data_IF_832038933682
#
_entry.id   IF_832038933682
#
_cell.length_a   1.000
_cell.length_b   1.000
_cell.length_c   1.000
_cell.angle_alpha   90.00
_cell.angle_beta   90.00
_cell.angle_gamma   90.00
#
_symmetry.space_group_name_H-M   'P 1'
#
loop_
_entity.id
_entity.type
_entity.pdbx_description
1 polymer ?
#
# COMPACT_ATOMS: atom_id res chain seq x y z
N UNK A 1 89.69 36.97 18.68
CA UNK A 1 89.35 36.17 17.79
C UNK A 1 89.59 34.77 18.59
N UNK A 2 88.02 34.35 18.76
CA UNK A 2 87.73 32.76 17.98
C UNK A 2 86.41 32.74 18.22
N UNK A 3 85.32 32.71 17.25
CA UNK A 3 83.71 32.16 17.65
C UNK A 3 83.94 31.00 17.29
N UNK A 4 82.87 30.14 17.31
CA UNK A 4 83.27 28.73 17.35
C UNK A 4 81.54 28.23 17.86
N UNK A 5 80.50 28.30 17.48
CA UNK A 5 79.46 27.86 17.36
C UNK A 5 78.73 26.44 17.29
N UNK A 6 77.79 26.62 18.43
CA UNK A 6 76.76 25.59 18.39
C UNK A 6 75.85 25.12 17.29
N UNK A 7 75.97 24.24 16.87
CA UNK A 7 75.86 23.65 15.41
C UNK A 7 74.66 22.26 15.79
N UNK A 8 73.01 23.05 15.50
CA UNK A 8 71.77 22.40 15.67
C UNK A 8 72.08 21.17 14.94
N UNK A 9 71.39 20.27 15.26
CA UNK A 9 71.87 18.59 14.90
C UNK A 9 70.15 19.30 13.90
N UNK A 10 70.43 19.48 12.38
CA UNK A 10 69.46 19.56 11.88
C UNK A 10 68.64 18.13 11.54
N UNK A 11 67.85 17.90 12.15
CA UNK A 11 66.78 16.38 11.80
C UNK A 11 66.27 16.57 10.13
N UNK A 12 67.44 15.58 9.56
CA UNK A 12 66.69 15.20 7.95
C UNK A 12 65.23 14.76 7.82
N UNK A 13 64.87 15.10 6.79
CA UNK A 13 63.63 14.79 6.59
C UNK A 13 63.62 13.45 6.52
N UNK A 14 62.38 12.16 6.73
CA UNK A 14 62.57 11.33 6.64
C UNK A 14 62.26 10.64 5.00
N UNK A 15 63.17 10.06 4.58
CA UNK A 15 63.27 9.78 2.86
C UNK A 15 61.42 9.04 2.94
N UNK A 16 60.19 10.08 2.03
CA UNK A 16 59.23 9.19 1.65
C UNK A 16 59.39 7.98 0.71
N UNK A 17 58.76 6.88 1.46
CA UNK A 17 58.86 5.58 0.61
C UNK A 17 58.54 5.42 -0.71
N UNK A 18 59.30 4.45 -1.32
CA UNK A 18 59.60 4.79 -2.96
C UNK A 18 57.69 4.01 -3.18
N UNK A 19 57.79 3.92 -5.25
CA UNK A 19 56.53 4.02 -5.92
C UNK A 19 56.27 2.22 -5.63
N UNK A 20 56.98 1.58 -5.18
CA UNK A 20 56.49 0.13 -4.31
C UNK A 20 55.81 0.28 -2.93
N UNK A 21 56.39 0.99 -1.99
CA UNK A 21 55.48 1.13 -0.62
C UNK A 21 54.46 1.77 -0.71
N UNK A 22 54.39 2.88 -1.53
CA UNK A 22 52.78 3.51 -2.13
C UNK A 22 52.19 2.62 -2.54
N UNK A 23 52.68 1.29 -3.64
CA UNK A 23 51.51 0.33 -4.49
C UNK A 23 51.26 -0.72 -3.27
N UNK A 24 52.48 -1.20 -2.42
CA UNK A 24 52.14 -1.80 -0.62
C UNK A 24 51.06 -1.16 -0.07
N UNK A 25 51.16 0.12 0.37
CA UNK A 25 49.99 0.54 0.54
C UNK A 25 48.77 1.17 0.27
N UNK A 26 48.59 1.29 -1.02
CA UNK A 26 46.89 1.62 -1.56
C UNK A 26 46.53 -0.29 -1.66
N UNK A 27 47.68 -1.15 -1.57
CA UNK A 27 46.69 -2.48 -1.90
C UNK A 27 46.32 -2.72 -0.17
N UNK A 28 47.23 -2.59 0.80
CA UNK A 28 46.23 -2.34 1.82
C UNK A 28 45.23 -2.25 2.68
N UNK A 29 45.06 -1.07 1.95
CA UNK A 29 43.80 0.17 2.15
C UNK A 29 42.78 -0.10 1.18
N UNK A 30 42.70 -0.62 0.06
CA UNK A 30 41.82 -1.19 -0.82
C UNK A 30 41.18 -2.86 0.24
N UNK A 31 42.36 -3.86 0.30
CA UNK A 31 41.82 -5.23 1.23
C UNK A 31 41.37 -4.63 2.71
N UNK A 32 41.96 -3.67 3.51
CA UNK A 32 41.26 -3.10 4.96
C UNK A 32 39.46 -2.28 4.45
N UNK A 33 39.66 -2.25 3.27
CA UNK A 33 38.20 -1.07 3.08
C UNK A 33 37.29 -2.50 2.54
N UNK A 34 37.89 -3.60 1.21
CA UNK A 34 37.29 -4.72 1.25
C UNK A 34 36.13 -5.42 2.34
N UNK A 35 37.52 -5.66 3.57
CA UNK A 35 36.93 -6.38 4.76
C UNK A 35 35.77 -5.43 5.54
N UNK A 36 36.18 -4.11 5.12
CA UNK A 36 35.05 -3.03 6.13
C UNK A 36 33.78 -2.97 5.67
N UNK A 37 33.52 -3.63 4.23
CA UNK A 37 32.11 -2.99 3.19
C UNK A 37 32.24 -4.64 3.56
N UNK A 38 32.56 -5.31 3.28
CA UNK A 38 31.97 -6.93 3.51
C UNK A 38 31.52 -7.25 4.67
N UNK A 39 31.65 -6.84 5.95
CA UNK A 39 30.99 -6.68 7.24
C UNK A 39 29.82 -5.49 7.38
N UNK A 40 29.84 -4.75 7.07
CA UNK A 40 29.23 -3.07 6.43
C UNK A 40 27.56 -4.12 5.88
N UNK A 41 27.82 -4.29 4.72
CA UNK A 41 26.71 -4.67 3.39
C UNK A 41 25.68 -5.68 4.45
N UNK A 42 26.10 -7.29 5.07
CA UNK A 42 25.85 -8.21 5.90
C UNK A 42 24.36 -7.21 6.90
N UNK A 43 25.05 -6.58 7.90
CA UNK A 43 24.06 -5.64 8.39
C UNK A 43 23.26 -4.86 8.00
N UNK A 44 23.67 -4.11 6.65
CA UNK A 44 22.45 -3.35 6.20
C UNK A 44 21.79 -3.94 5.38
N UNK A 45 21.70 -5.98 5.05
CA UNK A 45 21.19 -6.42 4.25
C UNK A 45 20.10 -7.42 5.42
N UNK A 46 20.44 -7.26 6.51
CA UNK A 46 19.98 -7.77 7.94
C UNK A 46 18.77 -6.56 8.22
N UNK A 47 19.32 -5.34 8.57
CA UNK A 47 18.29 -4.04 9.35
C UNK A 47 17.27 -4.20 7.61
N UNK A 48 17.33 -4.12 6.41
CA UNK A 48 16.73 -4.47 5.52
C UNK A 48 15.67 -5.16 5.53
N UNK A 49 16.18 -6.25 5.55
CA UNK A 49 15.07 -7.52 5.97
C UNK A 49 14.25 -7.52 7.01
N UNK A 50 14.65 -6.82 8.57
CA UNK A 50 13.99 -6.72 9.52
C UNK A 50 12.64 -5.30 9.69
N UNK A 51 13.52 -4.54 8.62
CA UNK A 51 12.31 -3.53 8.28
C UNK A 51 11.21 -3.84 7.32
N UNK A 52 11.79 -4.57 5.77
CA UNK A 52 10.68 -5.34 5.17
C UNK A 52 9.91 -6.32 6.10
N UNK A 53 10.25 -7.14 7.21
CA UNK A 53 9.60 -8.43 7.71
C UNK A 53 8.65 -7.25 9.01
N UNK A 54 8.75 -6.29 9.29
CA UNK A 54 8.16 -5.05 10.40
C UNK A 54 7.05 -4.68 8.93
N UNK A 55 7.21 -3.80 8.00
CA UNK A 55 6.55 -3.38 7.05
C UNK A 55 5.68 -4.68 6.76
N UNK A 56 6.02 -5.44 6.35
CA UNK A 56 5.22 -6.90 5.76
C UNK A 56 4.53 -7.40 6.99
N UNK A 57 4.63 -7.27 7.99
CA UNK A 57 3.66 -8.02 8.96
C UNK A 57 2.53 -7.30 9.53
N UNK A 58 3.69 -5.50 10.12
CA UNK A 58 2.23 -4.89 10.27
C UNK A 58 1.44 -3.77 9.39
N UNK A 59 1.75 -3.47 8.47
CA UNK A 59 1.86 -2.38 7.95
C UNK A 59 0.53 -2.26 6.34
N UNK A 60 1.06 -3.06 5.31
CA UNK A 60 -0.18 -3.17 4.04
C UNK A 60 0.27 -4.37 3.46
N UNK A 61 -0.56 -5.05 2.75
CA UNK A 61 -0.54 -5.78 2.04
C UNK A 61 -1.61 -5.59 0.44
N UNK A 62 -0.91 -5.90 -0.62
CA UNK A 62 -1.44 -5.58 -1.79
C UNK A 62 -2.08 -6.83 -2.22
N UNK A 63 -3.35 -6.52 -2.92
CA UNK A 63 -4.19 -7.96 -3.36
C UNK A 63 -5.02 -7.22 -4.84
N UNK A 64 -4.29 -8.48 -5.37
CA UNK A 64 -4.97 -8.35 -7.39
C UNK A 64 -6.75 -8.53 -6.97
N UNK A 65 -7.54 -7.50 -7.76
CA UNK A 65 -9.53 -7.97 -7.78
C UNK A 65 -9.84 -9.20 -9.04
N UNK A 66 -10.14 -10.56 -9.00
CA UNK A 66 -10.09 -11.38 -10.18
C UNK A 66 -11.87 -10.91 -10.27
N UNK A 67 -12.39 -10.52 -9.25
CA UNK A 67 -14.00 -10.62 -9.74
C UNK A 67 -14.28 -8.81 -9.67
N UNK A 68 -15.59 -9.18 -10.47
CA UNK A 68 -16.89 -7.75 -10.78
C UNK A 68 -17.13 -7.16 -9.69
N UNK A 69 -17.33 -8.05 -8.51
CA UNK A 69 -18.85 -7.74 -7.49
C UNK A 69 -18.66 -6.85 -6.88
N UNK A 70 -17.38 -5.65 -7.12
CA UNK A 70 -17.42 -4.40 -6.90
C UNK A 70 -17.13 -3.40 -7.49
N UNK A 71 -17.88 -4.32 -8.75
CA UNK A 71 -17.35 -3.21 -10.57
C UNK A 71 -18.46 -2.04 -9.51
N UNK A 72 -18.31 -0.95 -10.11
CA UNK A 72 -18.92 0.89 -9.97
C UNK A 72 -17.53 1.51 -8.91
N UNK A 73 -17.16 0.53 -7.97
CA UNK A 73 -15.80 1.11 -6.86
C UNK A 73 -14.58 0.55 -7.31
N UNK A 74 -14.81 -0.96 -7.39
CA UNK A 74 -13.16 -1.25 -7.64
C UNK A 74 -13.30 -2.15 -8.91
N UNK A 75 -12.72 -2.16 -10.55
CA UNK A 75 -12.90 -2.67 -11.08
C UNK A 75 -11.70 -4.05 -11.16
N UNK A 76 -12.19 -4.96 -11.91
CA UNK A 76 -11.06 -6.34 -12.02
C UNK A 76 -9.87 -6.33 -12.17
N UNK A 77 -8.82 -6.52 -11.79
CA UNK A 77 -7.72 -5.96 -12.18
C UNK A 77 -6.94 -5.25 -11.34
N UNK A 78 -7.90 -4.21 -10.78
CA UNK A 78 -7.20 -3.43 -9.72
C UNK A 78 -6.29 -4.28 -8.52
N UNK A 79 -5.33 -3.02 -8.15
CA UNK A 79 -4.74 -4.00 -6.95
C UNK A 79 -4.93 -2.99 -5.78
N UNK A 80 -5.07 -3.66 -4.66
CA UNK A 80 -5.55 -2.57 -3.40
C UNK A 80 -4.56 -2.98 -2.05
N UNK A 81 -4.48 -1.50 -2.04
CA UNK A 81 -3.58 -1.72 -0.50
C UNK A 81 -4.25 -2.14 0.55
N UNK A 82 -4.78 -2.93 1.37
CA UNK A 82 -4.75 -3.18 2.76
C UNK A 82 -4.51 -2.83 3.75
N UNK A 83 -4.79 -1.74 4.84
CA UNK A 83 -4.30 -1.78 6.06
C UNK A 83 -4.67 -2.89 7.09
N UNK A 84 -3.61 -3.53 7.64
CA UNK A 84 -3.85 -4.91 8.43
C UNK A 84 -3.41 -4.44 10.05
N UNK A 85 -3.30 -2.72 9.98
CA UNK A 85 -2.87 -2.74 11.50
C UNK A 85 -4.34 -2.50 12.01
N UNK A 86 -5.27 -2.25 11.42
CA UNK A 86 -7.09 -2.18 12.04
C UNK A 86 -7.30 -3.40 13.29
N UNK A 87 -6.89 -4.29 12.66
CA UNK A 87 -7.23 -5.24 13.46
C UNK A 87 -6.52 -5.76 14.80
N UNK A 88 -5.04 -5.29 14.75
CA UNK A 88 -4.09 -5.11 15.85
C UNK A 88 -4.51 -4.38 16.70
N UNK A 89 -5.00 -2.97 16.40
CA UNK A 89 -4.84 -2.18 17.57
C UNK A 89 -6.19 -1.70 17.90
N UNK A 90 -7.08 -3.17 17.64
CA UNK A 90 -8.02 -2.98 18.04
C UNK A 90 -9.44 -1.69 17.26
N UNK A 91 -9.03 -1.86 16.16
CA UNK A 91 -9.58 -0.61 15.53
C UNK A 91 -10.75 -2.01 14.58
N UNK A 92 -12.23 -2.06 14.92
CA UNK A 92 -13.10 -2.50 14.68
C UNK A 92 -13.12 -2.05 13.41
N UNK A 93 -13.76 -2.86 11.89
CA UNK A 93 -14.48 -2.51 10.97
C UNK A 93 -15.45 -1.71 10.94
N UNK A 94 -15.64 -0.46 10.67
CA UNK A 94 -16.98 0.20 10.63
C UNK A 94 -17.88 0.07 9.11
N UNK A 95 -19.06 0.58 9.53
CA UNK A 95 -20.20 0.61 8.43
C UNK A 95 -19.44 1.58 7.01
N UNK A 96 -19.25 1.35 5.70
CA UNK A 96 -19.22 1.79 4.57
C UNK A 96 -17.52 1.28 4.22
N UNK A 97 -17.28 0.54 5.26
CA UNK A 97 -15.71 -0.26 4.71
C UNK A 97 -15.69 -1.01 3.82
N UNK A 98 -14.97 -1.02 3.22
CA UNK A 98 -14.16 -2.04 2.68
C UNK A 98 -13.26 -2.90 2.91
N UNK A 99 -13.73 -3.71 3.32
CA UNK A 99 -12.97 -5.31 3.83
C UNK A 99 -12.94 -6.34 2.72
N UNK A 100 -10.94 -6.59 3.33
CA UNK A 100 -10.86 -8.28 2.79
C UNK A 100 -10.94 -9.13 3.91
N UNK A 101 -11.39 -10.30 3.52
CA UNK A 101 -11.51 -11.41 4.69
C UNK A 101 -11.67 -12.82 3.97
N UNK A 102 -11.45 -13.64 5.12
CA UNK A 102 -11.23 -15.21 4.20
C UNK A 102 -12.90 -15.28 4.15
N UNK A 103 -12.92 -16.22 3.30
CA UNK A 103 -14.29 -17.48 2.83
C UNK A 103 -14.52 -18.04 4.42
N UNK A 104 -15.81 -17.92 5.13
CA UNK A 104 -16.13 -18.17 6.52
C UNK A 104 -16.38 -19.86 5.98
N UNK A 105 -16.56 -20.42 4.97
CA UNK A 105 -16.54 -21.77 4.32
C UNK A 105 -18.08 -21.83 3.50
N UNK A 106 -17.69 -22.06 2.48
CA UNK A 106 -18.76 -22.26 1.20
C UNK A 106 -19.28 -21.56 0.73
N UNK A 107 -18.86 -20.13 0.63
CA UNK A 107 -19.04 -18.92 -0.30
C UNK A 107 -18.35 -18.79 -1.56
N UNK A 108 -17.22 -19.25 -1.57
CA UNK A 108 -16.70 -19.78 -3.00
C UNK A 108 -16.92 -21.59 -3.36
N UNK A 109 -17.92 -21.56 -2.97
CA UNK A 109 -18.15 -22.69 -3.76
C UNK A 109 -19.00 -22.77 -5.52
N UNK A 110 -17.97 -23.34 -6.08
CA UNK A 110 -18.64 -22.75 -7.49
C UNK A 110 -18.11 -21.95 -8.32
N UNK A 111 -17.10 -21.32 -7.54
CA UNK A 111 -16.34 -19.82 -8.14
C UNK A 111 -15.07 -20.43 -9.03
N UNK A 112 -15.07 -20.27 -10.46
CA UNK A 112 -13.88 -20.83 -11.19
C UNK A 112 -12.05 -19.83 -10.40
N UNK A 113 -11.86 -20.69 -9.78
CA UNK A 113 -10.53 -20.49 -9.17
C UNK A 113 -9.33 -20.08 -9.98
N UNK A 114 -8.99 -18.98 -10.28
CA UNK A 114 -7.85 -18.27 -11.05
C UNK A 114 -7.08 -19.68 -10.97
N UNK A 115 -6.89 -20.80 -12.12
CA UNK A 115 -5.97 -21.51 -12.36
C UNK A 115 -4.52 -21.28 -11.87
N UNK A 116 -3.90 -21.59 -10.39
CA UNK A 116 -2.77 -21.25 -11.07
C UNK A 116 -2.00 -22.18 -12.45
N UNK A 117 -2.21 -21.50 -13.45
CA UNK A 117 -1.33 -22.36 -14.72
C UNK A 117 -0.61 -22.58 -14.46
N UNK A 118 0.35 -24.09 -14.45
CA UNK A 118 1.42 -25.53 -13.77
C UNK A 118 2.64 -23.98 -13.90
N UNK A 119 2.92 -23.27 -13.07
CA UNK A 119 4.28 -22.80 -13.42
C UNK A 119 5.52 -23.39 -12.96
N UNK A 120 6.49 -23.33 -13.63
CA UNK A 120 7.52 -24.33 -13.91
C UNK A 120 8.20 -23.58 -12.30
N UNK A 121 8.50 -24.60 -11.14
CA UNK A 121 9.21 -25.00 -10.59
C UNK A 121 10.12 -23.55 -9.67
N UNK A 122 10.71 -22.49 -10.50
CA UNK A 122 11.86 -22.34 -10.57
C UNK A 122 10.67 -20.60 -10.20
N UNK A 123 9.95 -20.30 -11.35
CA UNK A 123 9.21 -19.46 -11.50
C UNK A 123 8.01 -18.98 -10.44
N UNK A 124 7.58 -20.63 -9.84
CA UNK A 124 6.91 -20.24 -7.99
C UNK A 124 7.63 -19.76 -7.40
N UNK A 125 8.62 -20.32 -7.24
CA UNK A 125 9.92 -19.99 -6.02
C UNK A 125 10.18 -18.97 -6.21
N UNK A 126 10.25 -17.89 -7.49
CA UNK A 126 10.83 -16.33 -7.56
C UNK A 126 9.48 -15.46 -7.31
N UNK A 127 8.08 -16.21 -7.50
CA UNK A 127 6.45 -15.55 -6.90
C UNK A 127 6.37 -15.41 -5.98
N UNK A 128 6.67 -16.98 -5.28
CA UNK A 128 6.62 -16.83 -4.08
C UNK A 128 7.58 -15.91 -3.04
N UNK A 129 9.07 -15.74 -3.14
CA UNK A 129 9.93 -14.97 -3.00
C UNK A 129 9.59 -13.37 -3.18
N UNK A 130 9.16 -12.98 -4.01
CA UNK A 130 8.77 -11.71 -4.17
C UNK A 130 7.00 -11.01 -3.11
N UNK A 131 6.32 -12.01 -3.81
CA UNK A 131 4.61 -12.27 -2.55
C UNK A 131 5.33 -12.01 -1.64
N UNK A 132 6.91 -13.11 -0.74
CA UNK A 132 7.14 -13.09 0.22
C UNK A 132 7.68 -11.36 1.07
N UNK A 133 8.34 -10.84 -0.12
CA UNK A 133 9.36 -9.50 0.23
C UNK A 133 7.89 -8.48 0.07
N UNK A 134 7.00 -8.37 -0.77
CA UNK A 134 5.76 -7.68 -1.00
C UNK A 134 5.91 -6.64 -2.31
N UNK A 135 6.83 -7.70 -2.91
CA UNK A 135 6.68 -7.08 -4.90
C UNK A 135 5.76 -7.48 -5.11
N UNK A 136 5.30 -9.03 -5.22
CA UNK A 136 4.32 -9.13 -5.55
C UNK A 136 3.25 -8.86 -4.73
N UNK A 137 1.83 -8.82 -5.66
CA UNK A 137 0.40 -8.89 -4.96
C UNK A 137 -0.17 -10.23 -4.92
N UNK A 138 -0.38 -10.87 -3.35
CA UNK A 138 -0.65 -11.88 -3.06
C UNK A 138 -2.22 -12.88 -3.54
N UNK A 139 -2.10 -13.28 -4.47
CA UNK A 139 -3.47 -13.98 -5.07
C UNK A 139 -3.57 -15.12 -3.90
N UNK A 140 -4.04 -14.89 -2.54
CA UNK A 140 -4.36 -15.91 -1.89
C UNK A 140 -5.63 -16.46 -2.50
N UNK A 141 -5.86 -17.42 -2.57
CA UNK A 141 -7.21 -18.39 -3.17
C UNK A 141 -7.73 -18.35 -1.90
N UNK A 142 -8.73 -17.72 -1.94
CA UNK A 142 -9.67 -17.88 -1.42
C UNK A 142 -10.00 -16.48 -0.05
N UNK A 143 -9.55 -15.35 -0.56
CA UNK A 143 -9.58 -14.03 -0.08
C UNK A 143 -10.70 -13.47 -0.86
N UNK A 144 -11.98 -13.04 -0.23
CA UNK A 144 -13.05 -11.86 -0.76
C UNK A 144 -13.02 -10.47 -0.05
N UNK A 145 -13.29 -9.61 -0.80
CA UNK A 145 -13.44 -8.29 -0.90
C UNK A 145 -14.83 -7.67 -0.77
N UNK A 146 -15.58 -6.99 0.28
CA UNK A 146 -17.32 -6.58 -0.30
C UNK A 146 -17.05 -5.26 0.54
N UNK A 147 -17.95 -4.55 0.92
CA UNK A 147 -18.25 -3.35 1.73
C UNK A 147 -19.23 -3.85 2.96
N UNK A 148 -18.84 -3.29 3.99
CA UNK A 148 -19.51 -3.52 5.42
C UNK A 148 -20.58 -2.92 5.34
N UNK A 149 -21.70 -3.05 5.18
CA UNK A 149 -23.15 -2.69 5.04
C UNK A 149 -23.78 -2.25 6.48
N UNK A 150 -23.37 -3.03 7.48
CA UNK A 150 -23.68 -3.45 9.15
C UNK A 150 -22.91 -4.10 9.87
N UNK A 151 -22.79 -3.58 11.07
CA UNK A 151 -21.82 -4.16 12.22
C UNK A 151 -22.68 -4.62 13.30
N UNK A 152 -21.99 -4.98 14.39
CA UNK A 152 -22.50 -5.90 15.81
C UNK A 152 -23.57 -5.24 15.99
N UNK A 153 -24.60 -5.81 16.21
CA UNK A 153 -25.79 -4.69 17.28
C UNK A 153 -27.10 -4.38 15.91
N UNK A 154 -26.09 -3.85 14.50
CA UNK A 154 -27.13 -3.57 13.61
C UNK A 154 -28.35 -4.29 13.39
N UNK A 155 -29.67 -3.37 13.17
CA UNK A 155 -30.44 -4.30 12.06
C UNK A 155 -30.71 -3.99 10.73
N UNK A 156 -30.03 -4.75 9.87
CA UNK A 156 -30.37 -4.47 8.60
C UNK A 156 -31.44 -4.84 7.63
N UNK A 157 -31.92 -4.18 6.83
CA UNK A 157 -33.22 -4.52 5.98
C UNK A 157 -33.22 -4.33 5.04
N UNK A 158 -33.97 -5.00 3.84
CA UNK A 158 -33.99 -4.67 2.45
C UNK A 158 -35.62 -5.10 2.09
N UNK A 159 -36.16 -4.04 1.92
CA UNK A 159 -35.80 -2.85 1.55
C UNK A 159 -37.19 -2.19 2.25
N UNK A 160 -37.37 -0.74 2.32
CA UNK A 160 -38.06 0.40 2.75
C UNK A 160 -39.42 0.30 1.50
N UNK A 161 -40.02 0.83 1.21
CA UNK A 161 -40.86 1.17 0.46
C UNK A 161 -40.99 2.55 -1.00
N UNK A 162 -39.36 2.63 -0.80
CA UNK A 162 -38.77 2.92 -1.70
C UNK A 162 -37.59 1.81 -2.47
N UNK A 163 -37.51 0.88 -1.84
CA UNK A 163 -36.39 -0.21 -2.49
C UNK A 163 -35.11 -0.23 -2.25
N UNK A 164 -35.43 0.75 -0.79
CA UNK A 164 -33.59 1.31 -0.37
C UNK A 164 -33.24 0.04 0.63
N UNK A 165 -32.20 0.02 0.85
CA UNK A 165 -31.33 -1.14 1.97
C UNK A 165 -31.85 0.04 3.14
N UNK A 166 -31.73 -0.59 4.71
CA UNK A 166 -31.82 0.57 5.91
C UNK A 166 -31.44 -0.64 6.73
N UNK A 167 -30.52 0.48 7.85
CA UNK A 167 -29.78 -0.05 9.17
C UNK A 167 -30.41 1.14 9.89
N UNK A 168 -30.31 0.04 10.77
CA UNK A 168 -31.14 0.91 12.30
C UNK A 168 -32.97 1.50 11.99
N UNK A 169 -32.96 1.31 10.62
CA UNK A 169 -34.15 1.67 9.99
C UNK A 169 -33.88 3.56 9.48
N UNK A 170 -32.67 3.69 9.51
CA UNK A 170 -32.07 4.89 8.17
C UNK A 170 -32.31 4.44 7.02
N UNK A 171 -32.89 4.55 6.29
CA UNK A 171 -32.15 4.34 4.67
C UNK A 171 -31.48 5.06 4.41
N UNK A 172 -30.15 3.95 3.52
CA UNK A 172 -29.24 4.15 3.04
C UNK A 172 -29.35 4.80 1.49
N UNK A 173 -28.58 6.21 0.98
CA UNK A 173 -28.49 6.98 -0.26
C UNK A 173 -27.31 5.94 -0.55
N UNK A 174 -26.98 5.34 -1.69
CA UNK A 174 -26.15 4.19 -2.22
C UNK A 174 -25.66 4.67 -3.64
N UNK A 175 -26.45 5.47 -4.10
CA UNK A 175 -26.14 6.01 -5.63
C UNK A 175 -24.73 6.43 -6.05
N UNK A 176 -23.60 6.86 -4.86
CA UNK A 176 -22.40 7.09 -5.10
C UNK A 176 -21.37 5.86 -5.29
N UNK A 177 -22.05 4.68 -4.94
CA UNK A 177 -21.42 3.44 -5.10
C UNK A 177 -21.69 1.92 -5.94
N UNK A 178 -22.61 1.91 -5.61
CA UNK A 178 -23.87 1.04 -6.62
C UNK A 178 -23.53 1.15 -7.97
N UNK A 179 -23.82 0.40 -8.56
CA UNK A 179 -23.19 0.46 -10.20
C UNK A 179 -25.13 1.16 -10.93
N UNK A 180 -25.09 2.06 -11.47
CA UNK A 180 -26.15 2.61 -11.79
C UNK A 180 -27.30 1.88 -12.81
N UNK A 181 -28.08 1.89 -12.24
CA UNK A 181 -29.39 1.01 -12.64
C UNK A 181 -29.63 -0.39 -11.92
N UNK A 182 -28.73 -0.35 -10.79
CA UNK A 182 -29.04 -2.08 -10.08
C UNK A 182 -29.79 -1.29 -8.61
N UNK A 183 -30.47 -2.10 -8.85
CA UNK A 183 -31.46 -1.97 -7.15
C UNK A 183 -30.48 -2.40 -5.93
N UNK A 184 -30.87 -1.83 -4.86
CA UNK A 184 -29.77 -2.08 -3.15
C UNK A 184 -30.07 -3.51 -3.62
N UNK A 185 -31.27 -4.10 -3.62
CA UNK A 185 -31.31 -5.42 -3.29
C UNK A 185 -32.25 -5.85 -4.44
N UNK A 186 -31.98 -7.10 -4.87
CA UNK A 186 -33.09 -7.82 -5.53
C UNK A 186 -33.74 -9.19 -4.41
N UNK A 187 -33.15 -9.56 -3.65
CA UNK A 187 -33.24 -10.31 -2.33
C UNK A 187 -33.75 -9.14 -0.88
N UNK A 188 -35.07 -9.91 -0.43
CA UNK A 188 -35.52 -9.47 0.67
C UNK A 188 -34.80 -9.79 2.19
N UNK A 189 -34.24 -9.35 2.63
CA UNK A 189 -34.24 -9.60 3.91
C UNK A 189 -34.14 -8.77 4.60
N UNK A 190 -34.27 -9.27 6.44
CA UNK A 190 -34.30 -8.95 7.43
C UNK A 190 -33.15 -9.21 8.51
N UNK A 191 -31.98 -8.86 8.75
CA UNK A 191 -30.67 -9.48 9.77
C UNK A 191 -30.50 -8.50 10.91
N UNK A 192 -30.73 -8.95 11.72
CA UNK A 192 -29.67 -8.49 13.27
C UNK A 192 -28.31 -9.03 13.59
N UNK A 193 -27.20 -8.10 13.03
CA UNK A 193 -26.45 -8.25 13.25
C UNK A 193 -25.46 -9.13 14.71
N UNK A 194 -25.24 -10.01 14.75
CA UNK A 194 -24.23 -10.85 15.78
C UNK A 194 -23.29 -9.54 16.49
N UNK A 195 -22.95 -9.22 17.88
CA UNK A 195 -22.17 -8.72 17.98
C UNK A 195 -20.76 -9.94 17.65
N UNK A 196 -19.46 -8.93 16.99
CA UNK A 196 -18.15 -9.58 16.73
C UNK A 196 -18.53 -10.06 15.07
N UNK A 197 -19.48 -9.64 14.31
CA UNK A 197 -19.61 -10.21 12.96
C UNK A 197 -20.21 -8.93 12.45
N UNK A 198 -20.61 -9.47 10.69
CA UNK A 198 -20.50 -7.84 9.74
C UNK A 198 -21.29 -8.16 8.73
N UNK A 199 -22.32 -7.93 8.22
CA UNK A 199 -23.06 -7.93 7.26
C UNK A 199 -22.17 -7.01 6.51
N UNK A 200 -21.83 -7.59 4.90
CA UNK A 200 -21.02 -7.70 3.78
C UNK A 200 -21.86 -7.67 2.49
N UNK A 201 -21.54 -6.53 2.09
CA UNK A 201 -22.81 -6.75 0.37
C UNK A 201 -21.19 -6.16 -0.62
N UNK A 202 -21.60 -6.39 -1.77
CA UNK A 202 -20.83 -5.97 -3.16
C UNK A 202 -21.71 -4.73 -3.70
N UNK A 203 -20.93 -3.80 -4.57
CA UNK A 203 -20.99 -2.98 -4.88
C UNK A 203 -21.63 -2.83 -5.86
N UNK A 204 -21.41 -3.87 -6.80
CA UNK A 204 -22.09 -4.19 -7.96
C UNK A 204 -23.12 -5.90 -7.84
N UNK A 205 -24.52 -4.85 -6.83
CA UNK A 205 -25.20 -5.41 -6.20
C UNK A 205 -25.78 -6.92 -6.93
N UNK A 206 -25.99 -6.56 -8.51
CA UNK A 206 -26.95 -7.77 -9.04
C UNK A 206 -25.97 -8.97 -9.32
N UNK A 207 -24.46 -8.59 -9.22
CA UNK A 207 -23.28 -9.69 -9.60
C UNK A 207 -22.45 -9.97 -8.14
N UNK A 208 -23.10 -10.03 -7.44
CA UNK A 208 -22.16 -10.71 -6.22
C UNK A 208 -23.19 -11.70 -5.38
N UNK A 209 -22.17 -12.61 -4.98
CA UNK A 209 -22.32 -13.69 -4.23
C UNK A 209 -21.84 -13.15 -2.97
N UNK A 210 -22.99 -12.42 -2.13
CA UNK A 210 -22.55 -11.63 -0.80
C UNK A 210 -23.17 -12.10 0.75
N UNK A 211 -23.26 -11.36 1.57
CA UNK A 211 -24.55 -11.81 2.59
C UNK A 211 -25.51 -12.37 2.51
N UNK A 212 -26.05 -12.04 0.86
CA UNK A 212 -27.75 -11.83 1.20
C UNK A 212 -27.68 -13.31 0.26
N UNK A 213 -27.03 -13.98 -0.46
CA UNK A 213 -26.70 -15.63 -1.04
C UNK A 213 -26.82 -16.60 -0.14
N UNK A 214 -25.87 -16.11 0.90
CA UNK A 214 -25.36 -17.10 2.03
C UNK A 214 -26.33 -16.59 3.35
N UNK A 215 -27.25 -16.66 3.09
CA UNK A 215 -28.29 -16.71 4.34
C UNK A 215 -28.85 -17.74 5.11
N UNK A 216 -28.78 -19.05 3.71
CA UNK A 216 -29.01 -20.04 4.51
C UNK A 216 -28.09 -20.96 5.25
N UNK A 217 -26.45 -19.87 5.18
CA UNK A 217 -25.24 -20.87 5.79
C UNK A 217 -25.16 -20.75 7.21
N UNK A 218 -24.38 -21.36 7.84
CA UNK A 218 -24.01 -20.75 8.93
C UNK A 218 -23.48 -19.27 9.32
N UNK A 219 -24.33 -18.75 10.40
CA UNK A 219 -24.29 -17.60 10.51
C UNK A 219 -25.04 -16.54 9.77
N UNK A 220 -26.08 -17.13 8.97
CA UNK A 220 -27.24 -16.74 8.30
C UNK A 220 -26.75 -15.51 7.17
N UNK A 221 -25.60 -15.54 6.54
CA UNK A 221 -24.81 -14.46 5.93
C UNK A 221 -23.75 -13.72 6.29
N UNK A 222 -24.18 -13.61 7.79
CA UNK A 222 -23.43 -12.76 8.44
C UNK A 222 -21.70 -13.18 8.46
N UNK A 223 -20.24 -12.60 8.47
CA UNK A 223 -19.30 -12.92 8.75
C UNK A 223 -18.57 -12.81 10.13
N UNK A 224 -17.67 -13.64 10.44
CA UNK A 224 -16.99 -13.03 11.92
C UNK A 224 -15.78 -11.69 11.46
N UNK A 225 -15.80 -11.30 12.09
CA UNK A 225 -15.06 -9.95 12.29
C UNK A 225 -12.78 -10.98 12.43
N UNK A 226 -13.17 -11.63 13.03
CA UNK A 226 -11.85 -12.04 13.22
C UNK A 226 -11.58 -13.12 11.61
N UNK A 227 -12.06 -12.98 11.04
CA UNK A 227 -12.02 -13.23 9.99
C UNK A 227 -11.45 -12.65 8.40
N UNK A 228 -11.80 -11.11 9.34
CA UNK A 228 -11.27 -9.97 8.43
C UNK A 228 -9.52 -9.63 8.27
N UNK A 229 -9.38 -9.77 7.12
CA UNK A 229 -7.63 -9.68 6.93
C UNK A 229 -6.92 -8.20 6.79
N UNK A 230 -7.81 -7.60 6.46
CA UNK A 230 -7.85 -5.83 6.84
C UNK A 230 -8.95 -4.64 6.09
N UNK A 231 -8.82 -2.96 5.97
CA UNK A 231 -9.40 -2.54 5.50
C UNK A 231 -8.91 -2.14 4.49
N UNK A 232 -9.75 -2.38 2.80
CA UNK A 232 -9.02 -1.56 1.70
C UNK A 232 -9.05 -0.33 1.45
N UNK A 233 -8.19 0.69 1.46
CA UNK A 233 -8.08 1.61 1.37
C UNK A 233 -7.37 3.08 0.40
N UNK A 234 -7.22 2.17 -0.82
CA UNK A 234 -6.46 2.53 -2.19
C UNK A 234 -6.16 1.70 -3.15
N UNK A 235 -6.76 2.27 -3.91
CA UNK A 235 -6.40 1.42 -5.37
C UNK A 235 -5.46 2.02 -6.02
N UNK A 236 -3.81 1.10 -5.77
CA UNK A 236 -2.25 1.36 -5.80
C UNK A 236 -1.95 1.28 -7.52
N UNK A 237 -2.77 0.73 -8.44
CA UNK A 237 -2.55 0.32 -9.71
C UNK A 237 -3.62 -0.18 -10.43
N UNK A 238 -4.47 0.63 -11.53
CA UNK A 238 -2.94 1.12 -12.47
C UNK A 238 -2.63 2.56 -12.19
N UNK A 239 -1.74 3.24 -11.99
CA UNK A 239 -1.55 4.38 -12.35
C UNK A 239 -2.69 5.52 -12.51
N UNK A 240 -3.31 5.61 -13.83
CA UNK A 240 -4.78 6.19 -13.89
C UNK A 240 -5.95 5.55 -13.55
N UNK A 241 -6.25 4.41 -12.45
CA UNK A 241 -6.79 4.64 -11.49
C UNK A 241 -7.10 4.53 -9.88
N UNK A 242 -5.32 5.07 -9.87
CA UNK A 242 -5.13 5.17 -8.37
C UNK A 242 -6.13 6.09 -7.77
N UNK A 243 -6.46 6.12 -6.57
CA UNK A 243 -7.66 6.65 -5.88
C UNK A 243 -8.04 6.11 -4.75
N UNK A 244 -8.37 6.73 -3.32
CA UNK A 244 -9.01 6.60 -2.25
C UNK A 244 -9.88 6.04 -1.91
N UNK A 245 -10.28 5.14 -1.34
CA UNK A 245 -11.36 4.32 -0.98
C UNK A 245 -12.02 4.87 0.25
N UNK A 246 -13.00 6.08 0.01
CA UNK A 246 -13.68 6.53 0.91
C UNK A 246 -14.93 5.61 1.73
N UNK A 247 -15.22 6.22 2.80
CA UNK A 247 -16.25 5.75 3.36
C UNK A 247 -17.32 6.59 2.38
N UNK A 248 -18.78 5.77 2.23
CA UNK A 248 -19.61 6.67 1.77
C UNK A 248 -20.36 7.51 2.56
N UNK A 249 -20.37 8.65 2.66
CA UNK A 249 -21.48 9.76 4.04
C UNK A 249 -22.83 9.32 4.16
N UNK A 250 -23.75 8.37 3.61
CA UNK A 250 -24.87 7.92 3.67
C UNK A 250 -24.74 6.77 5.21
N UNK A 251 -23.62 6.35 5.48
CA UNK A 251 -23.22 5.76 6.75
C UNK A 251 -22.94 6.41 7.99
N UNK A 252 -23.08 7.98 8.03
CA UNK A 252 -22.75 8.67 8.85
C UNK A 252 -23.92 8.90 9.35
N UNK A 253 -24.79 8.80 9.25
CA UNK A 253 -26.39 9.42 9.19
C UNK A 253 -27.12 8.55 10.23
N UNK A 254 -26.32 7.02 9.81
CA UNK A 254 -26.59 5.75 10.79
C UNK A 254 -26.32 6.08 12.21
N UNK A 255 -27.40 5.83 13.01
CA UNK A 255 -27.28 6.19 14.43
C UNK A 255 -26.94 4.38 14.99
N UNK A 256 -25.91 4.82 16.38
CA UNK A 256 -25.33 3.55 16.66
C UNK A 256 -26.79 2.41 17.10
N UNK A 257 -26.23 1.24 16.96
CA UNK A 257 -27.22 0.52 17.87
C UNK A 257 -27.56 1.02 19.05
N UNK A 258 -29.06 1.04 19.20
CA UNK A 258 -29.55 1.28 20.64
C UNK A 258 -29.17 0.08 21.54
N UNK A 259 -27.94 -0.34 22.55
CA UNK A 259 -28.39 -0.98 23.12
C UNK A 259 -27.46 -0.39 24.18
N UNK A 260 -26.63 0.93 24.75
CA UNK A 260 -26.24 1.13 25.41
C UNK A 260 -26.69 2.77 26.54
N UNK A 261 -27.92 2.98 25.75
CA UNK A 261 -28.38 4.49 26.26
C UNK A 261 -29.92 4.08 27.02
N UNK A 262 -29.92 2.74 27.46
CA UNK A 262 -31.48 2.66 28.49
C UNK A 262 -30.88 2.12 29.96
N UNK A 263 -29.79 2.04 30.35
CA UNK A 263 -29.27 1.94 31.81
C UNK A 263 -29.12 3.27 32.76
N UNK A 264 -29.14 4.32 31.57
CA UNK A 264 -28.82 5.60 32.21
C UNK A 264 -29.87 6.35 32.54
N UNK A 265 -31.39 6.12 32.29
CA UNK A 265 -32.44 6.83 32.11
C UNK A 265 -33.55 6.50 33.56
N UNK A 266 -33.49 5.04 34.13
CA UNK A 266 -34.25 4.28 35.02
C UNK A 266 -33.84 4.45 36.81
N UNK A 267 -32.59 5.55 36.65
CA UNK A 267 -32.21 5.59 38.30
C UNK A 267 -32.36 7.17 38.96
N UNK A 268 -33.57 8.11 37.92
CA UNK A 268 -33.52 9.35 38.26
C UNK A 268 -35.02 9.60 38.46
N UNK A 269 -35.59 8.11 39.18
CA UNK A 269 -37.07 9.02 39.93
C UNK A 269 -37.25 8.56 41.25
N UNK A 270 -35.85 8.00 42.33
CA UNK A 270 -36.42 8.09 43.35
C UNK A 270 -35.05 8.65 44.05
N UNK A 271 -35.71 10.55 44.79
CA UNK A 271 -35.02 10.26 45.95
C UNK A 271 -35.33 11.83 46.63
N UNK A 272 -35.82 12.38 47.08
CA UNK A 272 -36.00 13.84 47.50
C UNK A 272 -34.58 13.90 48.68
N UNK A 273 -34.01 14.75 48.39
CA UNK A 273 -33.10 15.18 49.10
C UNK A 273 -31.90 16.04 48.55
N UNK A 274 -32.22 17.64 49.08
CA UNK A 274 -31.04 18.56 49.18
C UNK A 274 -30.15 19.08 47.96
N UNK A 275 -30.21 19.51 47.05
CA UNK A 275 -29.23 20.06 45.96
C UNK A 275 -27.72 20.19 46.71
N UNK A 276 -26.68 19.45 46.67
CA UNK A 276 -25.34 20.10 47.32
C UNK A 276 -24.04 20.39 46.02
N UNK A 277 -24.33 21.62 46.03
CA UNK A 277 -23.54 21.55 44.70
C UNK A 277 -21.82 21.52 44.97
N UNK A 278 -21.01 21.14 44.02
CA UNK A 278 -19.60 20.76 44.39
C UNK A 278 -18.62 22.23 44.34
N UNK A 279 -18.27 22.25 45.15
CA UNK A 279 -17.36 23.02 45.55
C UNK A 279 -15.39 23.09 44.34
N UNK A 280 -15.35 24.22 43.57
CA UNK A 280 -13.66 23.92 42.53
C UNK A 280 -12.59 24.27 43.85
N UNK A 281 -12.20 23.11 44.10
CA UNK A 281 -11.08 23.46 44.86
C UNK A 281 -10.06 22.03 44.40
N UNK A 282 -9.05 23.04 44.03
CA UNK A 282 -7.29 22.34 43.98
C UNK A 282 -6.92 21.60 42.31
N UNK A 283 -6.16 22.69 41.66
CA UNK A 283 -5.38 21.87 40.68
C UNK A 283 -3.51 21.80 41.75
N UNK A 284 -3.52 20.27 41.12
CA UNK A 284 -2.14 20.33 41.48
C UNK A 284 -1.09 20.80 40.35
N UNK A 285 -0.80 21.93 40.70
CA UNK A 285 0.86 22.46 39.53
C UNK A 285 1.61 21.98 40.47
N UNK A 286 2.81 21.81 38.94
CA UNK A 286 4.21 21.37 39.34
C UNK A 286 4.60 20.03 39.16
N UNK A 287 5.07 19.55 38.15
CA UNK A 287 6.64 18.82 37.76
C UNK A 287 6.68 18.97 36.50
N UNK A 288 7.44 19.88 35.76
CA UNK A 288 8.90 19.78 35.31
C UNK A 288 9.18 19.59 34.14
N UNK A 289 8.94 20.41 32.96
CA UNK A 289 9.48 21.00 31.69
C UNK A 289 10.91 21.02 31.41
N UNK A 290 11.58 20.12 31.19
CA UNK A 290 13.15 19.60 31.29
C UNK A 290 13.50 20.10 29.85
N UNK A 291 13.98 22.11 30.01
CA UNK A 291 14.17 22.77 28.93
C UNK A 291 15.25 22.31 28.07
N UNK A 292 15.31 21.17 27.06
CA UNK A 292 16.47 21.02 26.45
C UNK A 292 16.84 22.37 25.34
N UNK A 293 17.29 23.31 25.78
CA UNK A 293 17.58 24.49 25.51
C UNK A 293 19.48 24.96 25.24
N UNK A 294 19.76 24.66 24.16
CA UNK A 294 21.19 25.35 23.83
C UNK A 294 22.02 24.20 23.40
N UNK A 295 22.36 23.97 21.88
CA UNK A 295 23.77 24.28 20.73
C UNK A 295 23.79 23.72 20.19
N UNK A 296 23.34 24.11 19.12
CA UNK A 296 23.71 24.16 17.40
C UNK A 296 24.59 25.06 17.08
N UNK A 297 25.72 25.54 17.16
CA UNK A 297 26.93 26.20 16.77
C UNK A 297 27.24 24.98 15.66
N UNK A 298 26.82 25.67 14.67
CA UNK A 298 27.52 25.04 13.12
C UNK A 298 28.76 25.63 12.92
N UNK A 299 30.13 25.20 13.66
CA UNK A 299 31.46 25.39 12.71
C UNK A 299 31.04 24.99 11.95
N UNK A 300 31.14 26.54 10.37
CA UNK A 300 31.62 25.76 9.38
C UNK A 300 32.84 25.21 9.16
N UNK A 301 33.54 24.46 9.02
CA UNK A 301 35.03 24.45 8.65
C UNK A 301 35.17 24.27 7.44
N UNK A 302 35.44 25.65 6.81
CA UNK A 302 35.74 25.61 4.96
C UNK A 302 37.09 25.46 5.27
N UNK A 303 37.25 23.79 4.25
CA UNK A 303 38.60 23.39 4.20
C UNK A 303 38.84 24.27 3.07
N UNK A 304 39.53 25.52 3.17
CA UNK A 304 40.34 26.03 1.91
C UNK A 304 41.41 25.24 1.52
N UNK A 305 41.80 24.28 0.54
CA UNK A 305 42.19 23.78 0.14
C UNK A 305 43.43 24.69 -0.70
N UNK A 306 43.94 25.64 -0.15
CA UNK A 306 45.03 26.58 -0.88
C UNK A 306 46.47 25.94 -1.18
N UNK A 307 46.34 25.36 -2.30
CA UNK A 307 47.35 25.11 -3.10
C UNK A 307 47.13 24.14 -4.60
N UNK A 308 47.19 24.67 -5.74
CA UNK A 308 48.33 25.56 -6.51
C UNK A 308 48.37 24.60 -8.05
N UNK A 309 47.85 25.53 -8.52
CA UNK A 309 48.49 25.19 -10.11
C UNK A 309 48.77 23.40 -10.82
N UNK A 310 48.62 23.87 -12.16
CA UNK A 310 47.90 23.77 -13.14
C UNK A 310 48.18 22.63 -13.56
N UNK A 311 47.05 22.22 -14.60
CA UNK A 311 47.03 21.82 -15.99
C UNK A 311 46.11 20.55 -16.41
N UNK A 312 45.44 20.74 -17.50
CA UNK A 312 45.22 19.48 -18.68
C UNK A 312 44.20 19.51 -18.90
N UNK A 313 43.15 20.37 -19.35
CA UNK A 313 42.16 20.25 -20.65
C UNK A 313 42.32 19.33 -21.48
N UNK A 314 41.91 17.94 -21.29
CA UNK A 314 41.94 17.04 -22.57
C UNK A 314 40.67 16.77 -23.15
N UNK A 315 40.27 17.04 -23.80
CA UNK A 315 39.27 17.22 -24.86
C UNK A 315 39.55 15.82 -25.36
N UNK A 316 38.44 15.24 -25.25
CA UNK A 316 38.12 13.71 -25.87
C UNK A 316 38.17 13.79 -27.18
N UNK A 317 38.65 13.72 -28.18
CA UNK A 317 38.47 13.73 -29.90
C UNK A 317 38.27 12.14 -29.72
N UNK A 318 36.82 12.17 -30.29
CA UNK A 318 36.57 11.12 -30.58
C UNK A 318 36.82 10.72 -32.15
N UNK A 319 37.96 10.20 -32.23
CA UNK A 319 38.40 9.37 -33.60
C UNK A 319 37.20 8.88 -34.44
N UNK A 320 36.51 9.29 -35.60
CA UNK A 320 36.11 8.05 -36.53
C UNK A 320 37.29 7.35 -37.05
N UNK A 321 36.69 5.76 -36.61
CA UNK A 321 36.94 4.64 -37.64
C UNK A 321 35.79 4.00 -38.41
N UNK A 322 36.39 4.09 -39.73
CA UNK A 322 35.50 3.28 -40.65
C UNK A 322 35.94 2.23 -40.60
N UNK A 323 34.92 1.30 -40.91
CA UNK A 323 35.01 0.23 -41.59
C UNK A 323 33.94 -1.24 -41.28
N UNK A 324 32.79 -1.33 -42.37
CA UNK A 324 32.74 -1.65 -43.14
C UNK A 324 32.63 -3.53 -42.78
N UNK A 325 31.73 -4.19 -43.08
CA UNK A 325 30.47 -4.21 -43.83
C UNK A 325 29.57 -5.28 -44.07
N UNK A 326 28.69 -5.77 -45.04
CA UNK A 326 27.80 -6.73 -45.37
C UNK A 326 26.05 -6.81 -44.82
N UNK A 327 25.80 -7.33 -46.45
CA UNK A 327 24.82 -7.24 -46.69
C UNK A 327 23.90 -6.27 -47.65
N UNK A 328 23.84 -6.07 -48.95
CA UNK A 328 23.79 -7.52 -49.46
C UNK A 328 22.80 -7.21 -50.77
N UNK A 329 23.07 -7.43 -51.64
CA UNK A 329 22.18 -8.01 -53.13
C UNK A 329 20.82 -6.86 -53.64
N UNK A 330 21.45 -6.20 -54.45
CA UNK A 330 20.60 -6.38 -55.92
C UNK A 330 19.56 -6.29 -56.50
N UNK A 331 18.63 -5.83 -57.15
CA UNK A 331 18.70 -5.16 -59.01
C UNK A 331 17.43 -5.12 -58.48
N UNK A 332 16.99 -3.42 -59.31
CA UNK A 332 17.15 -3.36 -61.26
C UNK A 332 15.68 -3.18 -61.65
N UNK A 333 15.25 -2.63 -61.96
CA UNK A 333 14.56 -2.27 -63.18
C UNK A 333 13.25 -1.09 -62.46
N UNK A 334 12.84 -0.12 -63.59
CA UNK A 334 13.16 0.30 -64.80
C UNK A 334 11.78 0.75 -65.51
N UNK A 335 10.84 1.98 -65.39
CA UNK A 335 9.85 1.51 -66.19
C UNK A 335 9.45 1.89 -66.77
N UNK A 336 7.75 1.95 -67.06
CA UNK A 336 7.54 2.45 -68.80
C UNK A 336 5.85 2.06 -69.06
N UNK A 337 5.19 2.77 -68.74
CA UNK A 337 4.25 3.34 -69.72
C UNK A 337 2.95 2.69 -70.27
N UNK A 338 1.86 3.62 -70.53
CA UNK A 338 0.13 3.06 -71.33
C UNK A 338 -0.45 2.38 -70.20
N UNK A 339 -1.79 2.34 -70.69
CA UNK A 339 -2.56 3.70 -71.36
C UNK A 339 -3.65 2.91 -71.22
N UNK A 340 -4.75 3.75 -71.56
CA UNK A 340 -5.90 3.69 -71.58
C UNK A 340 -7.33 3.06 -70.66
N UNK A 341 -8.61 3.27 -70.90
CA UNK A 341 -9.83 2.67 -69.55
C UNK A 341 -10.52 3.70 -69.22
N UNK A 342 -11.36 4.10 -69.87
CA UNK A 342 -12.46 4.42 -69.55
C UNK A 342 -13.59 3.72 -68.83
N UNK A 343 -14.38 3.79 -67.78
CA UNK A 343 -16.02 3.84 -67.71
C UNK A 343 -16.38 3.60 -66.05
N UNK A 344 -16.94 4.54 -65.97
CA UNK A 344 -18.60 5.00 -65.33
C UNK A 344 -18.76 3.90 -63.98
N UNK A 345 -19.34 4.16 -62.68
CA UNK A 345 -20.76 4.15 -62.40
C UNK A 345 -21.23 3.83 -60.93
N UNK A 346 -21.42 5.22 -60.40
CA UNK A 346 -22.05 5.00 -59.04
C UNK A 346 -21.72 4.42 -58.28
N UNK A 347 -22.36 5.05 -56.71
CA UNK A 347 -22.76 4.69 -55.15
C UNK A 347 -23.48 4.03 -54.73
N UNK A 348 -23.63 3.16 -53.45
CA UNK A 348 -25.21 2.70 -52.72
C UNK A 348 -24.21 2.50 -51.49
N UNK A 349 -24.99 3.25 -50.58
CA UNK A 349 -25.49 2.57 -49.13
C UNK A 349 -24.13 3.05 -47.94
#
# INVERSE_FOLDING_TARGET
MDDGVIVSAVREPRRGGGRADRRKLARKVKRKRRRGAAKEVPILIVVALLIALVLKTFLLQAFVIPSGSMEATIQVGDRVLVDKLTPWFGSEPHRGDVVVFKDPGGWLDGEEKPSTKNDPVVIKQVKEFLTFIGLLPSDKEGDLIKRVIAVGGDTVKCCDTQGRVTVNGTPLTETSYILAGNPPSQEKFTVQVPKGRLWVMGDHRSNSADSRFHMDQAGNGTIPEGLVVGRAFVIAWPMGHMTQLKEPSTFQSVAAARGEATTALQTANNQQGLVQLPTPAELPLVMGVVGLRRIWRRRQHGVRSGCGGPGGRRTVRARRARGAGLLGSLRRQGGGRRGDGRQRGRPWS
#
